data_IF_851046721916
#
_entry.id   IF_851046721916
#
_cell.length_a   1.000
_cell.length_b   1.000
_cell.length_c   1.000
_cell.angle_alpha   90.00
_cell.angle_beta   90.00
_cell.angle_gamma   90.00
#
_symmetry.space_group_name_H-M   'P 1'
#
loop_
_entity.id
_entity.type
_entity.pdbx_description
1 polymer ?
#
# COMPACT_ATOMS: atom_id res chain seq x y z
N UNK A 1 -6.17 8.64 -15.37
CA UNK A 1 -6.20 7.71 -16.59
C UNK A 1 -5.55 6.57 -15.83
N UNK A 2 -5.80 5.49 -16.16
CA UNK A 2 -4.88 4.39 -15.42
C UNK A 2 -3.39 4.68 -15.32
N UNK A 3 -2.97 4.98 -16.51
CA UNK A 3 -1.77 5.17 -16.97
C UNK A 3 -0.94 5.96 -16.02
N UNK A 4 -1.65 7.36 -15.74
CA UNK A 4 -1.18 8.06 -14.40
C UNK A 4 -1.50 7.14 -13.16
N UNK A 5 -2.55 7.04 -12.57
CA UNK A 5 -2.45 6.04 -11.52
C UNK A 5 -1.44 5.04 -11.24
N UNK A 6 -1.35 4.41 -12.31
CA UNK A 6 -0.24 3.45 -12.32
C UNK A 6 1.09 3.75 -11.79
N UNK A 7 1.82 5.26 -12.32
CA UNK A 7 2.95 5.90 -12.12
C UNK A 7 2.79 6.11 -10.47
N UNK A 8 1.58 6.97 -10.06
CA UNK A 8 1.15 7.44 -8.59
C UNK A 8 1.63 5.86 -8.11
N UNK A 9 0.76 4.68 -8.16
CA UNK A 9 1.05 3.65 -7.46
C UNK A 9 2.65 2.94 -7.82
N UNK A 10 3.34 3.15 -8.12
CA UNK A 10 4.59 2.57 -8.61
C UNK A 10 5.75 3.99 -7.60
N UNK A 11 5.79 4.91 -7.53
CA UNK A 11 5.92 6.05 -6.91
C UNK A 11 5.69 5.49 -5.12
N UNK A 12 4.47 5.13 -4.97
CA UNK A 12 4.20 4.95 -3.73
C UNK A 12 4.91 4.04 -3.00
N UNK A 13 4.80 2.86 -3.79
CA UNK A 13 5.48 1.28 -3.36
C UNK A 13 7.07 1.55 -3.57
N UNK A 14 7.76 1.82 -4.31
CA UNK A 14 9.03 2.34 -4.77
C UNK A 14 9.14 2.90 -3.44
N UNK A 15 9.13 4.35 -2.66
CA UNK A 15 8.92 4.61 -1.65
C UNK A 15 8.87 4.12 -0.21
N UNK A 16 7.56 3.27 -0.17
CA UNK A 16 7.73 2.16 0.81
C UNK A 16 8.98 1.71 1.44
N UNK A 17 9.09 0.77 -0.29
CA UNK A 17 10.01 -0.36 -0.28
C UNK A 17 11.68 0.48 -0.11
N UNK A 18 11.88 1.50 0.20
CA UNK A 18 12.80 2.05 0.12
C UNK A 18 12.84 2.91 1.91
N UNK A 19 11.62 3.10 2.37
CA UNK A 19 11.19 3.29 3.85
C UNK A 19 11.30 4.98 4.02
N UNK A 20 11.19 5.54 2.50
CA UNK A 20 10.94 7.23 1.97
C UNK A 20 9.51 7.68 2.16
N UNK A 21 9.04 7.79 3.80
CA UNK A 21 7.68 8.37 4.32
C UNK A 21 7.35 9.35 3.63
N UNK A 22 8.22 10.47 3.67
CA UNK A 22 7.96 11.69 2.91
C UNK A 22 7.55 11.14 1.24
N UNK A 23 8.57 10.81 0.39
CA UNK A 23 8.33 10.47 -0.70
C UNK A 23 6.69 9.22 -0.94
N UNK A 24 6.71 9.07 -0.16
CA UNK A 24 5.05 8.00 -0.13
C UNK A 24 3.73 8.89 0.15
N UNK A 25 3.96 9.61 1.21
CA UNK A 25 2.84 10.53 1.52
C UNK A 25 2.42 11.27 0.45
N UNK A 26 3.21 11.74 -0.16
CA UNK A 26 3.50 12.93 -1.46
C UNK A 26 2.23 12.54 -2.11
N UNK A 27 1.92 10.94 -2.30
CA UNK A 27 1.54 10.57 -3.40
C UNK A 27 -0.42 10.17 -2.89
N UNK A 28 -0.41 10.78 -1.65
CA UNK A 28 -1.67 10.89 -1.19
C UNK A 28 -2.53 12.07 -0.55
N UNK A 29 -3.46 11.64 -0.85
CA UNK A 29 -4.40 13.17 0.22
C UNK A 29 -4.36 13.01 1.04
N UNK A 30 -4.17 14.52 1.86
CA UNK A 30 -3.95 14.48 3.37
C UNK A 30 -4.88 14.20 4.18
N UNK A 31 -6.24 13.66 3.68
CA UNK A 31 -7.47 12.84 4.12
C UNK A 31 -7.13 11.54 3.78
N UNK A 32 -6.52 10.59 3.54
CA UNK A 32 -6.55 9.54 3.16
C UNK A 32 -6.63 8.63 3.89
N UNK A 33 -7.50 7.70 3.82
CA UNK A 33 -8.03 6.54 4.43
C UNK A 33 -7.10 5.08 3.76
N UNK A 34 -6.46 4.76 5.01
CA UNK A 34 -5.65 3.64 4.56
C UNK A 34 -6.08 2.39 5.70
N UNK A 35 -6.19 1.18 4.81
CA UNK A 35 -6.42 -0.05 5.51
C UNK A 35 -5.27 -0.36 6.63
N UNK A 36 -5.34 -1.04 7.72
CA UNK A 36 -4.03 -1.60 8.65
C UNK A 36 -3.66 -3.21 8.33
N UNK A 37 -4.34 -3.89 7.63
CA UNK A 37 -3.93 -4.89 7.16
C UNK A 37 -4.66 -6.14 8.22
N UNK A 38 -3.36 -7.08 8.87
CA UNK A 38 -3.67 -7.65 9.68
C UNK A 38 -4.51 -6.97 10.96
N UNK A 39 -3.82 -5.61 11.31
CA UNK A 39 -4.39 -5.48 12.83
C UNK A 39 -6.12 -5.16 12.37
N UNK A 40 -6.62 -4.99 10.93
CA UNK A 40 -7.86 -4.64 11.43
C UNK A 40 -8.22 -3.17 11.10
N UNK A 41 -9.22 -2.35 10.90
CA UNK A 41 -9.89 -1.22 10.68
C UNK A 41 -9.17 -0.31 9.97
N UNK A 42 -8.99 0.96 9.91
CA UNK A 42 -8.19 2.07 8.78
C UNK A 42 -7.78 2.94 10.09
N UNK A 43 -6.63 3.51 9.17
CA UNK A 43 -5.90 5.01 9.98
C UNK A 43 -6.56 6.42 8.69
N UNK A 44 -6.34 7.47 9.54
CA UNK A 44 -6.48 8.58 8.55
C UNK A 44 -5.58 9.51 8.38
N UNK A 45 -4.91 10.27 7.29
CA UNK A 45 -3.84 10.83 7.43
C UNK A 45 -2.97 10.78 7.51
N UNK A 46 -2.14 11.65 7.52
CA UNK A 46 -0.30 11.46 6.91
C UNK A 46 0.21 11.04 8.47
N UNK A 47 -0.18 12.05 9.26
CA UNK A 47 0.40 11.99 10.69
C UNK A 47 0.14 10.06 11.24
N UNK A 48 -0.99 9.68 10.55
CA UNK A 48 -1.32 8.42 11.19
C UNK A 48 -1.08 7.03 10.55
N UNK A 49 -0.55 7.47 8.99
CA UNK A 49 0.15 6.53 8.24
C UNK A 49 1.73 6.52 8.84
N UNK A 50 1.91 7.71 8.85
CA UNK A 50 3.70 7.34 9.44
C UNK A 50 3.85 7.13 10.36
N UNK A 51 2.92 7.47 11.98
CA UNK A 51 3.32 6.91 13.03
C UNK A 51 2.92 4.98 12.66
N UNK A 52 1.99 4.51 11.78
CA UNK A 52 1.54 2.82 11.60
C UNK A 52 2.88 2.33 11.23
N UNK A 53 3.35 3.04 10.09
CA UNK A 53 4.80 2.51 9.32
C UNK A 53 6.20 2.38 9.95
N UNK A 54 6.07 3.74 11.27
CA UNK A 54 7.30 3.69 12.01
C UNK A 54 7.31 2.63 12.51
N UNK A 55 6.05 2.31 13.43
CA UNK A 55 6.03 1.38 14.41
C UNK A 55 6.05 -0.23 13.96
N UNK A 56 5.45 -0.31 12.63
CA UNK A 56 5.22 -1.34 11.70
C UNK A 56 7.25 -1.97 11.59
N UNK A 57 7.73 -0.85 10.98
CA UNK A 57 8.85 -0.92 10.67
C UNK A 57 9.98 -1.79 11.83
N UNK A 58 9.89 -1.11 13.01
CA UNK A 58 10.63 -1.40 13.90
C UNK A 58 10.36 -2.84 14.67
N UNK A 59 9.44 -3.67 13.98
CA UNK A 59 8.83 -5.21 13.89
C UNK A 59 8.85 -5.89 13.08
N UNK A 60 8.69 -5.58 11.58
CA UNK A 60 8.93 -6.14 10.60
C UNK A 60 9.57 -5.64 9.56
N UNK A 61 9.82 -6.10 8.52
CA UNK A 61 10.32 -5.34 7.12
C UNK A 61 9.79 -6.11 6.04
N UNK A 62 8.40 -5.40 5.32
CA UNK A 62 7.37 -5.52 5.00
C UNK A 62 8.14 -5.20 2.87
N UNK A 63 7.99 -5.74 2.05
CA UNK A 63 8.50 -4.97 0.92
C UNK A 63 7.05 -5.29 -0.17
N UNK A 64 6.95 -4.68 -1.14
CA UNK A 64 5.87 -4.83 -1.88
C UNK A 64 5.98 -4.04 -3.64
N UNK A 65 5.74 -5.51 -4.06
CA UNK A 65 5.78 -5.25 -5.94
C UNK A 65 4.70 -5.38 -6.35
N UNK A 66 4.31 -4.52 -7.33
CA UNK A 66 3.25 -4.47 -7.96
C UNK A 66 3.44 -5.42 -9.26
N UNK A 67 2.23 -6.23 -9.31
CA UNK A 67 2.44 -7.02 -10.32
C UNK A 67 1.03 -6.96 -11.38
N UNK A 68 0.38 -6.39 -11.48
CA UNK A 68 -0.76 -6.58 -12.57
C UNK A 68 -1.26 -4.80 -11.70
N UNK A 69 -2.32 -4.13 -12.67
CA UNK A 69 -2.78 -3.15 -12.50
C UNK A 69 -3.99 -3.54 -13.45
N UNK A 70 -5.65 -3.16 -12.70
CA UNK A 70 -6.75 -3.67 -13.54
C UNK A 70 -8.01 -2.65 -12.95
N UNK A 71 -8.07 -1.80 -13.87
CA UNK A 71 -8.87 -1.13 -13.79
C UNK A 71 -10.56 -1.51 -13.24
N UNK A 72 -11.41 -1.56 -12.41
CA UNK A 72 -12.26 -2.11 -11.98
C UNK A 72 -13.93 -0.96 -12.16
N UNK A 73 -15.05 -1.66 -12.44
CA UNK A 73 -16.07 -0.69 -13.25
C UNK A 73 -16.71 0.60 -12.44
N UNK A 74 -16.42 0.26 -10.97
CA UNK A 74 -16.79 1.49 -10.12
C UNK A 74 -15.67 2.76 -9.68
N UNK A 75 -14.68 2.56 -10.88
CA UNK A 75 -13.25 3.66 -11.06
C UNK A 75 -12.66 3.36 -10.11
N UNK A 76 -12.79 1.99 -9.75
CA UNK A 76 -11.06 2.02 -8.17
C UNK A 76 -10.62 0.59 -9.20
N UNK A 77 -8.86 1.39 -8.56
CA UNK A 77 -7.77 0.63 -9.38
C UNK A 77 -7.38 -0.51 -8.12
N UNK A 78 -7.29 -1.84 -8.91
CA UNK A 78 -6.92 -3.02 -8.43
C UNK A 78 -5.57 -3.50 -8.90
N UNK A 79 -4.95 -3.30 -7.57
CA UNK A 79 -3.79 -3.41 -7.73
C UNK A 79 -2.65 -4.84 -7.29
N UNK A 80 -2.33 -5.97 -8.24
CA UNK A 80 -2.03 -7.23 -7.43
C UNK A 80 -0.82 -6.74 -7.10
N UNK A 81 -0.48 -7.60 -5.99
CA UNK A 81 0.66 -6.69 -5.18
C UNK A 81 1.60 -8.31 -4.41
N UNK A 82 2.43 -8.74 -4.89
CA UNK A 82 4.07 -9.40 -3.99
C UNK A 82 4.00 -8.97 -3.40
N UNK A 83 3.74 -9.66 -1.63
CA UNK A 83 4.11 -9.04 -0.59
C UNK A 83 5.03 -10.05 -0.15
N UNK A 84 6.19 -9.37 -0.02
CA UNK A 84 7.05 -10.36 1.22
C UNK A 84 7.46 -9.90 2.67
N UNK A 85 7.31 -10.50 3.38
CA UNK A 85 7.07 -9.54 4.84
C UNK A 85 8.26 -10.80 5.73
N UNK A 86 9.10 -9.99 6.07
CA UNK A 86 10.54 -11.05 6.98
C UNK A 86 10.68 -10.09 8.25
N UNK A 87 10.98 -11.06 9.70
CA UNK A 87 11.42 -10.07 10.47
C UNK A 87 12.85 -9.90 10.23
N UNK A 88 13.25 -8.73 11.61
CA UNK A 88 14.28 -7.84 11.89
C UNK A 88 15.39 -8.45 11.37
N UNK A 89 15.16 -10.62 11.99
CA UNK A 89 16.61 -11.28 11.78
C UNK A 89 16.95 -11.86 10.41
N UNK A 90 15.77 -11.44 9.35
CA UNK A 90 15.66 -11.44 7.51
C UNK A 90 14.96 -12.98 7.76
N UNK A 91 14.07 -13.49 8.61
CA UNK A 91 13.13 -15.00 8.48
C UNK A 91 12.03 -14.27 7.89
N UNK A 92 11.71 -15.09 6.55
CA UNK A 92 10.23 -15.45 6.47
C UNK A 92 9.46 -15.39 6.85
N UNK A 93 8.51 -14.39 6.92
CA UNK A 93 6.88 -14.76 7.35
C UNK A 93 6.00 -14.35 6.55
N UNK A 94 6.34 -14.20 5.48
CA UNK A 94 4.69 -14.41 4.57
C UNK A 94 5.55 -13.80 3.05
N UNK A 95 5.30 -14.76 2.58
CA UNK A 95 5.27 -14.45 0.92
C UNK A 95 4.29 -14.50 0.02
N UNK A 96 3.57 -13.53 -0.28
CA UNK A 96 1.74 -14.47 -1.03
C UNK A 96 1.73 -13.14 -2.11
N UNK A 97 0.66 -13.39 -2.51
CA UNK A 97 -0.04 -12.12 -3.46
C UNK A 97 -1.56 -11.83 -2.64
N UNK A 98 -1.34 -10.19 -2.85
CA UNK A 98 -2.85 -9.81 -2.17
C UNK A 98 -3.14 -8.66 -3.11
N UNK A 99 -4.19 -7.88 -3.23
CA UNK A 99 -4.71 -6.85 -3.60
C UNK A 99 -5.19 -5.79 -2.80
N UNK A 100 -4.30 -4.47 -3.57
CA UNK A 100 -4.84 -3.56 -3.12
C UNK A 100 -5.74 -2.60 -4.33
N UNK A 101 -7.27 -1.96 -3.09
CA UNK A 101 -7.37 -1.58 -4.04
C UNK A 101 -7.67 -0.11 -3.51
N UNK A 102 -7.72 0.94 -4.90
CA UNK A 102 -7.56 2.07 -4.39
C UNK A 102 -8.51 3.17 -5.20
N UNK A 103 -8.62 4.39 -4.37
CA UNK A 103 -9.63 5.34 -5.08
C UNK A 103 -8.53 6.47 -5.33
N UNK A 104 -8.94 7.28 -5.56
CA UNK A 104 -8.30 8.57 -6.26
C UNK A 104 -8.66 9.78 -6.20
N UNK A 105 -8.28 11.21 -5.97
CA UNK A 105 -8.79 12.19 -5.75
C UNK A 105 -7.92 13.31 -6.33
N UNK A 106 -8.08 13.84 -7.26
CA UNK A 106 -7.16 15.14 -7.58
C UNK A 106 -5.74 14.57 -7.71
N UNK A 107 -5.79 13.17 -8.66
CA UNK A 107 -4.36 12.51 -9.04
C UNK A 107 -3.58 12.14 -7.74
N UNK A 108 -4.14 11.87 -6.40
CA UNK A 108 -3.79 11.46 -5.39
C UNK A 108 -4.40 10.42 -4.68
N UNK A 109 -3.33 9.35 -4.23
CA UNK A 109 -4.80 8.03 -3.04
C UNK A 109 -5.07 8.76 -2.23
N UNK A 110 -6.37 8.91 -2.45
CA UNK A 110 -7.66 9.17 -1.55
C UNK A 110 -7.98 7.73 -0.31
N UNK A 111 -8.31 6.74 -1.29
CA UNK A 111 -9.02 5.10 -0.07
C UNK A 111 -7.53 4.25 -0.52
N UNK A 112 -7.34 3.43 0.22
CA UNK A 112 -6.96 2.18 -0.12
C UNK A 112 -7.45 1.12 1.13
N UNK A 113 -7.61 -0.16 0.22
CA UNK A 113 -8.37 -1.54 0.89
C UNK A 113 -7.68 -2.54 0.44
N UNK A 114 -7.51 -3.42 1.16
CA UNK A 114 -7.05 -5.15 0.65
C UNK A 114 -7.89 -5.60 1.00
N UNK A 115 -7.53 -6.50 -0.16
CA UNK A 115 -8.46 -7.68 -0.31
C UNK A 115 -7.64 -8.75 -0.68
N UNK A 116 -7.90 -10.16 0.60
CA UNK A 116 -6.57 -11.16 0.42
C UNK A 116 -6.97 -11.83 -0.99
N UNK A 117 -6.10 -12.92 -1.85
CA UNK A 117 -6.34 -13.56 -3.05
C UNK A 117 -6.38 -15.14 -2.15
N UNK A 118 -7.68 -15.41 -2.79
CA UNK A 118 -8.09 -17.02 -2.33
C UNK A 118 -7.05 -18.32 -2.88
N UNK A 119 -6.52 -19.32 -2.45
CA UNK A 119 -5.80 -19.89 -2.49
C UNK A 119 -4.28 -19.32 -1.80
N UNK A 120 -3.81 -18.32 -1.23
CA UNK A 120 -2.68 -18.09 -1.27
C UNK A 120 -2.39 -18.55 0.61
#
# INVERSE_FOLDING_TARGET
>A
MATEFQKVIEKAYGAFNDRDIQAALETMQPNVQWSKAWEGGYISGHNEIEAYWTRQWKEINPKVYPTAFNERPNGSLEVVVHQIVKDLEDKLMFDGTVKHIYTFKDNLIHTMDIELVEGQ
#
